data_IF_701906628899
#
_entry.id   IF_701906628899
#
_cell.length_a   1.000
_cell.length_b   1.000
_cell.length_c   1.000
_cell.angle_alpha   90.00
_cell.angle_beta   90.00
_cell.angle_gamma   90.00
#
_symmetry.space_group_name_H-M   'P 1'
#
loop_
_entity.id
_entity.type
_entity.pdbx_description
1 polymer ?
#
# COMPACT_ATOMS: atom_id res chain seq x y z
N UNK A 1 -4.42 -47.39 6.91
CA UNK A 1 -4.59 -46.84 5.65
C UNK A 1 -6.07 -45.63 5.70
N UNK A 2 -6.56 -45.62 6.77
CA UNK A 2 -7.48 -45.26 6.84
C UNK A 2 -7.72 -42.98 8.01
N UNK A 3 -6.60 -43.55 8.40
CA UNK A 3 -6.13 -41.85 9.32
C UNK A 3 -5.56 -40.92 8.69
N UNK A 4 -4.86 -41.21 7.28
CA UNK A 4 -4.19 -40.32 6.71
C UNK A 4 -5.14 -39.03 6.03
N UNK A 5 -6.00 -39.56 5.34
CA UNK A 5 -7.42 -38.59 4.67
C UNK A 5 -8.22 -37.56 5.66
N UNK A 6 -7.96 -38.35 6.76
CA UNK A 6 -8.80 -37.63 8.12
C UNK A 6 -8.02 -36.58 8.44
N UNK A 7 -6.59 -36.44 8.58
CA UNK A 7 -5.11 -35.77 9.25
C UNK A 7 -5.39 -34.92 7.98
N UNK A 8 -5.58 -35.32 6.80
CA UNK A 8 -5.26 -33.92 5.37
C UNK A 8 -6.11 -32.92 5.60
N UNK A 9 -7.32 -33.27 5.83
CA UNK A 9 -8.88 -32.69 5.86
C UNK A 9 -8.51 -31.59 7.08
N UNK A 10 -8.29 -32.17 8.58
CA UNK A 10 -8.06 -31.50 9.57
C UNK A 10 -6.83 -30.40 9.66
N UNK A 11 -5.88 -31.04 8.73
CA UNK A 11 -4.52 -29.74 8.31
C UNK A 11 -5.17 -28.40 7.52
N UNK A 12 -6.18 -28.97 6.47
CA UNK A 12 -6.58 -28.07 5.19
C UNK A 12 -7.45 -27.04 6.24
N UNK A 13 -8.46 -27.79 7.03
CA UNK A 13 -9.48 -26.94 7.71
C UNK A 13 -8.82 -25.65 8.34
N UNK A 14 -7.70 -26.00 9.43
CA UNK A 14 -7.16 -25.12 10.44
C UNK A 14 -6.62 -24.49 9.22
N UNK A 15 -5.75 -24.53 8.35
CA UNK A 15 -4.89 -23.81 7.56
C UNK A 15 -5.71 -22.53 6.83
N UNK A 16 -7.19 -23.01 6.49
CA UNK A 16 -8.31 -21.93 5.49
C UNK A 16 -8.24 -21.04 6.81
N UNK A 17 -8.27 -21.48 8.27
CA UNK A 17 -8.72 -20.68 9.33
C UNK A 17 -7.96 -19.71 9.37
N UNK A 18 -6.82 -20.11 10.01
CA UNK A 18 -5.35 -19.40 9.56
C UNK A 18 -5.64 -18.25 8.66
N UNK A 19 -6.10 -18.72 7.71
CA UNK A 19 -5.90 -17.76 6.51
C UNK A 19 -6.69 -16.29 6.68
N UNK A 20 -7.73 -16.99 7.31
CA UNK A 20 -8.91 -15.69 7.07
C UNK A 20 -8.59 -14.65 8.31
N UNK A 21 -7.67 -15.19 8.82
CA UNK A 21 -7.20 -13.78 10.48
C UNK A 21 -5.71 -13.57 9.70
N UNK A 22 -5.08 -13.15 8.20
CA UNK A 22 -4.34 -12.68 7.88
C UNK A 22 -4.45 -11.55 7.38
N UNK A 23 -4.09 -10.19 8.30
CA UNK A 23 -4.34 -8.95 7.48
C UNK A 23 -2.94 -8.60 6.52
N UNK A 24 -3.39 -8.04 5.25
CA UNK A 24 -2.34 -7.34 4.64
C UNK A 24 -2.20 -6.18 5.50
N UNK A 25 -0.46 -5.70 5.33
CA UNK A 25 -0.63 -4.56 5.50
C UNK A 25 -0.86 -3.12 4.98
N UNK A 26 -1.36 -2.26 5.47
CA UNK A 26 -1.92 -1.51 3.99
C UNK A 26 -0.38 -0.47 3.52
N UNK A 27 -0.10 -0.42 2.67
CA UNK A 27 0.35 0.61 1.63
C UNK A 27 0.63 1.62 1.65
N UNK A 28 2.01 2.55 2.78
CA UNK A 28 1.67 3.81 2.66
C UNK A 28 2.85 4.70 1.43
N UNK A 29 2.22 5.50 1.20
CA UNK A 29 3.14 6.01 -0.03
C UNK A 29 3.51 7.45 0.22
N UNK A 30 4.31 8.23 0.35
CA UNK A 30 4.70 9.92 0.26
C UNK A 30 5.26 10.12 -1.15
N UNK A 31 4.48 11.15 -1.23
CA UNK A 31 4.81 12.31 -2.57
C UNK A 31 5.29 13.12 -1.83
N UNK A 32 6.90 13.53 -2.38
CA UNK A 32 7.80 14.33 -2.48
C UNK A 32 7.85 15.07 -3.74
N UNK A 33 7.63 16.45 -3.48
CA UNK A 33 7.94 17.55 -4.53
C UNK A 33 7.80 18.79 -4.44
N UNK A 34 7.30 19.12 -5.45
CA UNK A 34 6.70 20.75 -5.47
C UNK A 34 5.26 20.90 -6.72
N UNK A 35 5.01 22.11 -6.74
CA UNK A 35 4.12 22.31 -8.01
C UNK A 35 4.13 21.15 -8.78
N UNK A 36 4.77 20.55 -9.92
CA UNK A 36 5.29 19.64 -10.50
C UNK A 36 4.46 18.59 -10.18
N UNK A 37 4.69 17.70 -8.79
CA UNK A 37 3.94 16.86 -8.15
C UNK A 37 2.60 16.86 -7.92
N UNK A 38 1.95 18.15 -7.31
CA UNK A 38 1.11 18.36 -7.01
C UNK A 38 -0.20 19.11 -8.48
N UNK A 39 0.79 19.40 -9.04
CA UNK A 39 -0.39 19.31 -10.44
C UNK A 39 -0.91 17.93 -10.99
N UNK A 40 -2.30 18.12 -11.89
CA UNK A 40 -3.03 17.22 -12.30
C UNK A 40 -3.39 16.36 -11.77
N UNK A 41 -3.41 16.50 -10.02
CA UNK A 41 -3.61 15.78 -9.08
C UNK A 41 -2.89 14.38 -9.31
N UNK A 42 -1.41 13.97 -9.66
CA UNK A 42 -0.78 13.17 -9.82
C UNK A 42 -0.71 11.70 -8.94
N UNK A 43 -0.80 11.95 -7.62
CA UNK A 43 -0.72 11.32 -6.47
C UNK A 43 -2.26 10.37 -6.55
N UNK A 44 -3.13 11.36 -7.21
CA UNK A 44 -4.22 10.71 -7.41
C UNK A 44 -4.46 9.56 -9.04
N UNK A 45 -3.64 10.04 -9.29
CA UNK A 45 -3.61 9.07 -10.51
C UNK A 45 -2.64 7.51 -10.40
N UNK A 46 -2.11 8.28 -9.44
CA UNK A 46 -0.78 6.58 -9.00
C UNK A 46 -1.70 5.87 -8.03
N UNK A 47 -2.49 6.26 -7.37
CA UNK A 47 -3.73 5.41 -6.43
C UNK A 47 -4.89 5.46 -7.32
N UNK A 48 -5.41 5.76 -8.46
CA UNK A 48 -6.44 5.02 -9.38
C UNK A 48 -5.70 4.25 -9.92
N UNK A 49 -4.67 4.31 -10.46
CA UNK A 49 -4.12 2.89 -11.03
C UNK A 49 -3.09 2.06 -10.11
N UNK A 50 -3.66 2.03 -8.81
CA UNK A 50 -2.98 0.96 -8.25
C UNK A 50 -4.35 0.72 -7.38
N UNK A 51 -5.55 1.51 -7.62
CA UNK A 51 -6.75 0.27 -7.26
C UNK A 51 -7.80 -0.40 -7.98
N UNK A 52 -7.33 0.35 -9.61
CA UNK A 52 -7.83 -0.68 -10.61
C UNK A 52 -6.73 -2.11 -10.98
N UNK A 53 -5.64 -2.04 -10.10
CA UNK A 53 -4.93 -3.66 -10.47
C UNK A 53 -5.26 -4.37 -8.85
N UNK A 54 -6.43 -3.57 -8.24
CA UNK A 54 -6.52 -4.14 -6.54
C UNK A 54 -6.13 -4.07 -5.98
N UNK A 55 -4.97 -2.90 -5.91
CA UNK A 55 -4.24 -2.42 -4.53
C UNK A 55 -4.63 -1.33 -4.33
N UNK A 56 -4.73 -0.79 -2.52
CA UNK A 56 -5.12 0.31 -2.25
C UNK A 56 -4.30 0.64 -1.53
N UNK A 57 -3.92 1.95 -1.57
CA UNK A 57 -2.81 3.22 -0.90
C UNK A 57 -3.23 4.18 -0.21
N UNK A 58 -2.42 4.00 0.80
CA UNK A 58 -2.38 5.62 1.73
C UNK A 58 -1.91 6.99 1.56
N UNK A 59 -2.06 7.47 0.62
CA UNK A 59 -1.00 8.74 0.24
C UNK A 59 -0.97 9.87 0.98
N UNK A 60 -0.15 10.44 1.10
CA UNK A 60 0.47 11.48 1.79
C UNK A 60 1.04 12.25 0.75
N UNK A 61 0.99 13.97 0.69
CA UNK A 61 1.86 14.46 -0.22
C UNK A 61 2.54 15.77 0.82
N UNK A 62 4.06 15.64 0.48
CA UNK A 62 4.55 16.87 0.45
C UNK A 62 5.24 18.00 -0.73
N UNK A 63 4.40 18.78 -1.26
CA UNK A 63 4.42 19.19 -2.71
C UNK A 63 4.51 21.02 -2.56
N UNK A 64 5.39 21.33 -1.55
CA UNK A 64 5.36 23.08 -1.65
C UNK A 64 5.71 23.74 -2.53
N UNK A 65 5.26 24.57 -3.13
CA UNK A 65 5.16 25.63 -4.36
C UNK A 65 6.49 25.93 -4.41
N UNK A 66 7.05 26.10 -5.72
CA UNK A 66 8.74 26.18 -5.94
C UNK A 66 9.84 25.84 -5.18
N UNK A 67 9.69 24.66 -4.42
CA UNK A 67 10.85 23.98 -4.00
C UNK A 67 11.81 22.98 -4.61
N UNK A 68 12.64 22.89 -4.57
CA UNK A 68 13.69 22.10 -5.05
C UNK A 68 14.22 21.28 -4.71
N UNK A 69 15.21 20.25 -4.79
CA UNK A 69 15.46 19.04 -4.14
C UNK A 69 16.24 19.20 -2.62
N UNK A 70 16.66 20.92 -2.68
CA UNK A 70 17.48 21.14 -1.60
C UNK A 70 16.46 21.60 -0.76
N UNK A 71 15.57 22.59 -1.07
CA UNK A 71 14.60 22.90 -0.16
C UNK A 71 13.91 21.76 1.00
N UNK A 72 13.70 20.63 0.09
CA UNK A 72 13.50 19.32 0.89
C UNK A 72 14.67 19.19 1.85
N UNK A 73 15.42 19.15 1.64
CA UNK A 73 16.55 18.76 3.16
C UNK A 73 16.62 19.93 4.17
N UNK A 74 16.33 21.09 4.29
CA UNK A 74 16.22 22.16 5.08
C UNK A 74 14.95 22.20 5.77
N UNK A 75 13.48 21.41 5.20
CA UNK A 75 12.15 21.77 5.93
C UNK A 75 11.82 21.30 6.76
N UNK A 76 11.84 22.20 7.34
CA UNK A 76 11.21 22.21 9.35
C UNK A 76 10.20 22.38 9.32
N UNK A 77 9.15 22.14 8.70
CA UNK A 77 7.69 22.74 8.63
C UNK A 77 7.16 20.79 9.22
#
# INVERSE_FOLDING_TARGET
MRTKSFQTAFLLAVCCLLSVSAFAQPQKVLFIGNSYTAVNSLPWLVYSVALANGDTLSTDVNSPGGFTFQGHTTDSM
#
